data_IF_112158827987
#
_entry.id   IF_112158827987
#
_cell.length_a   1.000
_cell.length_b   1.000
_cell.length_c   1.000
_cell.angle_alpha   90.00
_cell.angle_beta   90.00
_cell.angle_gamma   90.00
#
_symmetry.space_group_name_H-M   'P 1'
#
loop_
_entity.id
_entity.type
_entity.pdbx_description
1 polymer ?
#
# COMPACT_ATOMS: atom_id res chain seq x y z
N UNK A 1 -49.17 -14.21 51.52
CA UNK A 1 -47.76 -14.08 51.44
C UNK A 1 -47.95 -14.43 49.63
N UNK A 2 -48.00 -15.01 48.73
CA UNK A 2 -48.36 -15.39 47.68
C UNK A 2 -48.20 -14.02 46.34
N UNK A 3 -49.13 -13.50 46.67
CA UNK A 3 -48.95 -12.06 46.04
C UNK A 3 -48.45 -11.14 46.26
N UNK A 4 -47.49 -10.90 47.44
CA UNK A 4 -46.66 -9.65 47.70
C UNK A 4 -45.36 -10.43 47.26
N UNK A 5 -44.93 -11.84 46.49
CA UNK A 5 -44.08 -12.00 46.18
C UNK A 5 -43.95 -11.99 44.33
N UNK A 6 -45.30 -12.60 44.13
CA UNK A 6 -45.26 -12.33 42.59
C UNK A 6 -45.57 -10.91 41.79
N UNK A 7 -45.48 -9.37 43.01
CA UNK A 7 -45.59 -8.31 42.08
C UNK A 7 -43.95 -8.05 42.30
N UNK A 8 -43.07 -8.53 43.07
CA UNK A 8 -41.84 -7.91 43.58
C UNK A 8 -41.11 -8.95 42.11
N UNK A 9 -41.52 -10.16 41.61
CA UNK A 9 -41.01 -11.10 40.40
C UNK A 9 -41.48 -10.45 39.15
N UNK A 10 -42.39 -9.50 39.08
CA UNK A 10 -42.85 -8.92 37.75
C UNK A 10 -42.35 -7.89 38.15
N UNK A 11 -41.54 -6.97 38.94
CA UNK A 11 -40.92 -5.74 38.64
C UNK A 11 -39.31 -5.69 38.64
N UNK A 12 -38.94 -7.01 38.69
CA UNK A 12 -37.62 -7.93 38.25
C UNK A 12 -37.46 -8.00 37.04
N UNK A 13 -38.47 -8.43 36.35
CA UNK A 13 -38.76 -9.04 35.02
C UNK A 13 -39.10 -7.82 34.04
N UNK A 14 -39.29 -6.77 34.65
CA UNK A 14 -39.81 -5.04 34.00
C UNK A 14 -38.27 -4.45 33.91
N UNK A 15 -37.81 -4.58 35.14
CA UNK A 15 -36.52 -3.74 35.03
C UNK A 15 -35.26 -4.81 34.34
N UNK A 16 -35.40 -5.73 34.19
CA UNK A 16 -34.35 -6.67 33.01
C UNK A 16 -34.74 -6.48 31.81
N UNK A 17 -35.97 -5.94 31.09
CA UNK A 17 -35.83 -5.52 29.66
C UNK A 17 -35.66 -4.29 29.46
N UNK A 18 -35.34 -3.65 30.70
CA UNK A 18 -34.74 -1.73 30.41
C UNK A 18 -33.49 -2.21 29.96
N UNK A 19 -32.69 -3.29 30.25
CA UNK A 19 -31.31 -3.17 30.37
C UNK A 19 -30.61 -4.06 28.93
N UNK A 20 -31.21 -4.33 27.96
CA UNK A 20 -30.88 -4.62 26.87
C UNK A 20 -30.00 -3.37 26.79
N UNK A 21 -28.62 -3.78 26.40
CA UNK A 21 -28.26 -2.73 25.56
C UNK A 21 -28.33 -2.17 23.74
N UNK A 22 -28.20 -0.87 24.11
CA UNK A 22 -29.12 -0.19 22.60
C UNK A 22 -27.78 -0.48 21.37
N UNK A 23 -27.25 -1.70 21.45
CA UNK A 23 -25.98 -1.91 20.54
C UNK A 23 -26.69 -2.74 19.44
N UNK A 24 -28.48 -3.15 19.23
CA UNK A 24 -28.79 -3.76 18.31
C UNK A 24 -29.43 -2.22 16.86
N UNK A 25 -28.91 -1.30 17.01
CA UNK A 25 -29.04 -0.37 16.29
C UNK A 25 -28.49 -0.27 15.09
N UNK A 26 -26.76 -0.72 14.88
CA UNK A 26 -26.13 -0.40 14.25
C UNK A 26 -25.82 -1.56 12.38
N UNK A 27 -26.77 -2.25 12.59
CA UNK A 27 -26.78 -3.40 10.93
C UNK A 27 -27.39 -2.29 9.97
N UNK A 28 -27.62 -1.43 9.74
CA UNK A 28 -28.40 -0.78 8.82
C UNK A 28 -27.44 0.07 7.96
N UNK A 29 -26.94 -0.14 6.53
CA UNK A 29 -26.32 0.11 6.03
C UNK A 29 -24.54 0.72 5.91
N UNK A 30 -23.63 -0.50 6.20
CA UNK A 30 -22.54 -0.07 6.19
C UNK A 30 -21.95 0.85 4.95
N UNK A 31 -20.92 1.84 5.14
CA UNK A 31 -19.96 2.45 4.16
C UNK A 31 -19.16 1.13 3.97
N UNK A 32 -18.76 0.80 2.58
CA UNK A 32 -18.53 -0.34 2.07
C UNK A 32 -16.89 0.24 1.30
N UNK A 33 -15.99 -0.34 1.96
CA UNK A 33 -14.49 -0.14 2.01
C UNK A 33 -13.85 -1.31 1.01
N UNK A 34 -13.75 -1.31 -0.37
CA UNK A 34 -13.00 -1.86 -1.48
C UNK A 34 -11.52 -2.34 -0.87
N UNK A 35 -10.91 -3.16 -0.84
CA UNK A 35 -9.21 -2.76 -0.41
C UNK A 35 -8.59 -4.10 -1.57
N UNK A 36 -8.36 -3.41 -2.85
CA UNK A 36 -7.52 -4.09 -3.53
C UNK A 36 -5.90 -4.09 -2.99
N UNK A 37 -6.00 -5.57 -2.80
CA UNK A 37 -4.13 -5.59 -1.92
C UNK A 37 -3.75 -7.18 -2.00
N UNK A 38 -2.32 -6.86 -2.27
CA UNK A 38 -1.49 -8.04 -2.83
C UNK A 38 -0.92 -8.61 -1.35
N UNK A 39 -2.36 -9.63 -0.57
CA UNK A 39 -2.03 -10.03 0.36
C UNK A 39 -1.24 -11.61 0.88
N UNK A 40 -0.51 -11.75 -0.78
CA UNK A 40 0.44 -12.90 -0.19
C UNK A 40 1.66 -11.72 0.33
N UNK A 41 1.98 -10.53 0.28
CA UNK A 41 3.10 -9.87 0.39
C UNK A 41 3.07 -9.00 1.64
N UNK A 42 3.92 -8.93 2.13
CA UNK A 42 3.70 -7.77 3.92
C UNK A 42 3.20 -6.56 3.35
N UNK A 43 3.34 -6.01 2.05
CA UNK A 43 2.16 -4.37 2.01
C UNK A 43 0.90 -4.96 1.96
N UNK A 44 0.38 -5.53 1.68
CA UNK A 44 -0.94 -5.59 1.48
C UNK A 44 -1.43 -6.30 2.78
N UNK A 45 -0.70 -6.54 3.54
CA UNK A 45 -0.94 -7.73 4.84
C UNK A 45 -1.09 -6.59 5.84
N UNK A 46 0.03 -5.64 5.88
CA UNK A 46 0.07 -4.56 7.07
C UNK A 46 -0.91 -3.61 6.60
N UNK A 47 -1.35 -3.42 5.24
CA UNK A 47 -2.31 -2.70 4.74
C UNK A 47 -3.40 -2.71 5.72
N UNK A 48 -4.31 -4.75 4.91
CA UNK A 48 -5.32 -4.74 6.15
C UNK A 48 -5.52 -4.66 7.22
N UNK A 49 -4.60 -4.72 8.05
CA UNK A 49 -4.29 -5.36 9.43
C UNK A 49 -4.14 -3.44 9.71
N UNK A 50 -3.79 -2.40 9.62
CA UNK A 50 -4.13 -1.32 9.70
C UNK A 50 -5.43 -0.63 9.35
N UNK A 51 -5.96 -0.83 8.07
CA UNK A 51 -7.62 -1.06 7.94
C UNK A 51 -8.76 -0.86 8.56
N UNK A 52 -7.90 -2.48 9.19
CA UNK A 52 -8.84 -3.37 9.97
C UNK A 52 -9.13 -2.65 11.82
N UNK A 53 -7.61 -2.38 12.00
CA UNK A 53 -8.16 -1.60 13.38
C UNK A 53 -8.60 -0.49 13.00
N UNK A 54 -8.30 0.74 12.00
CA UNK A 54 -9.28 1.71 11.89
C UNK A 54 -10.30 1.41 11.80
N UNK A 55 -11.26 0.85 11.01
CA UNK A 55 -12.40 0.64 11.29
C UNK A 55 -13.12 -0.18 12.52
N UNK A 56 -12.42 -0.55 13.25
CA UNK A 56 -12.66 -1.56 14.68
C UNK A 56 -12.56 -0.45 15.26
N UNK A 57 -11.73 0.64 15.49
CA UNK A 57 -12.03 1.61 16.15
C UNK A 57 -12.77 2.73 16.05
N UNK A 58 -12.68 3.11 14.96
CA UNK A 58 -14.46 4.15 14.38
C UNK A 58 -15.57 3.06 14.80
N UNK A 59 -16.12 2.18 14.53
CA UNK A 59 -17.08 1.63 14.54
C UNK A 59 -17.36 1.45 15.99
N UNK A 60 -16.56 1.03 16.57
CA UNK A 60 -16.51 1.04 18.26
C UNK A 60 -17.16 2.63 19.10
N UNK A 61 -16.85 3.41 17.53
CA UNK A 61 -16.99 5.11 18.92
C UNK A 61 -18.30 5.10 17.87
N UNK A 62 -18.92 4.04 17.45
CA UNK A 62 -20.67 4.16 17.00
C UNK A 62 -20.18 4.47 15.26
N UNK A 63 -19.20 4.52 14.60
CA UNK A 63 -19.72 5.08 13.52
C UNK A 63 -19.20 6.16 13.28
N UNK A 64 -19.26 6.78 11.62
CA UNK A 64 -19.13 8.16 10.81
C UNK A 64 -20.35 8.91 10.89
N UNK A 65 -20.64 10.03 11.28
CA UNK A 65 -22.17 10.52 10.73
C UNK A 65 -22.14 10.74 9.26
N UNK A 66 -23.44 10.36 8.94
CA UNK A 66 -23.94 10.52 7.29
C UNK A 66 -24.88 11.18 7.51
N UNK A 67 -25.28 12.54 7.32
CA UNK A 67 -26.32 13.18 7.34
C UNK A 67 -26.98 13.24 8.99
N UNK A 68 -28.14 12.37 9.16
CA UNK A 68 -28.77 12.43 10.78
C UNK A 68 -28.25 11.24 11.21
N UNK A 69 -27.69 9.75 10.36
CA UNK A 69 -27.74 8.83 10.97
C UNK A 69 -26.16 8.49 11.30
N UNK A 70 -25.23 7.76 12.50
CA UNK A 70 -24.58 6.93 11.92
C UNK A 70 -24.47 5.37 11.10
N UNK A 71 -23.08 5.52 10.60
CA UNK A 71 -23.10 4.46 9.79
C UNK A 71 -21.76 3.63 10.20
N UNK A 72 -21.58 2.37 10.33
CA UNK A 72 -20.37 1.82 10.57
C UNK A 72 -19.33 1.53 8.85
N UNK A 73 -18.33 1.60 9.43
CA UNK A 73 -17.51 0.76 8.00
C UNK A 73 -17.67 -0.83 7.76
N UNK A 74 -17.44 -1.17 6.63
CA UNK A 74 -16.95 -2.91 6.23
C UNK A 74 -16.16 -2.53 5.45
N UNK A 75 -15.05 -3.86 5.78
CA UNK A 75 -14.31 -3.44 5.19
C UNK A 75 -14.44 -4.67 3.75
N UNK A 76 -14.18 -5.02 2.46
CA UNK A 76 -14.00 -5.59 1.40
C UNK A 76 -12.85 -6.08 1.00
N UNK A 77 -11.59 -7.26 1.16
CA UNK A 77 -10.42 -7.26 1.05
C UNK A 77 -10.47 -7.87 -0.44
N UNK A 78 -10.21 -7.98 -1.58
CA UNK A 78 -9.63 -8.63 -3.07
C UNK A 78 -8.40 -8.83 -3.04
N UNK A 79 -7.70 -10.27 -3.09
CA UNK A 79 -6.19 -10.36 -3.60
C UNK A 79 -6.01 -9.61 -4.98
N UNK A 80 -5.23 -8.66 -4.99
CA UNK A 80 -4.83 -8.57 -6.57
C UNK A 80 -3.73 -9.42 -7.22
N UNK A 81 -2.63 -10.07 -6.27
CA UNK A 81 -1.79 -11.04 -6.79
C UNK A 81 -0.83 -9.88 -7.67
N UNK A 82 -0.94 -8.50 -7.82
CA UNK A 82 -0.20 -7.85 -7.99
C UNK A 82 1.24 -7.27 -8.25
N UNK A 83 1.74 -8.35 -7.15
CA UNK A 83 3.52 -8.80 -6.83
C UNK A 83 3.86 -9.48 -6.33
N UNK A 84 3.29 -10.93 -7.55
CA UNK A 84 3.47 -12.13 -7.63
C UNK A 84 4.27 -11.84 -9.07
N UNK A 85 5.11 -12.91 -9.30
CA UNK A 85 6.02 -12.93 -10.51
C UNK A 85 4.69 -13.66 -11.72
N UNK A 86 5.05 -12.96 -12.63
CA UNK A 86 4.17 -13.44 -13.77
C UNK A 86 2.70 -13.60 -14.22
N UNK A 87 2.03 -12.56 -12.45
CA UNK A 87 0.89 -12.35 -12.60
C UNK A 87 0.61 -10.89 -13.93
N UNK A 88 -0.36 -11.11 -14.76
CA UNK A 88 -0.95 -10.13 -15.37
C UNK A 88 -1.42 -8.91 -14.63
N UNK A 89 -1.48 -7.55 -15.40
CA UNK A 89 -1.81 -6.35 -14.59
C UNK A 89 -3.68 -6.85 -14.47
N UNK A 90 -4.10 -7.33 -15.62
CA UNK A 90 -5.56 -7.38 -15.49
C UNK A 90 -6.03 -8.08 -14.51
N UNK A 91 -5.18 -8.91 -13.43
CA UNK A 91 -6.02 -9.58 -12.81
C UNK A 91 -6.19 -8.47 -11.45
N UNK A 92 -5.53 -7.38 -11.19
CA UNK A 92 -5.52 -6.46 -10.30
C UNK A 92 -6.83 -5.45 -10.80
N UNK A 93 -7.03 -5.42 -12.00
CA UNK A 93 -8.30 -4.74 -12.44
C UNK A 93 -9.85 -5.59 -12.39
N UNK A 94 -9.36 -6.79 -12.45
CA UNK A 94 -10.63 -7.95 -12.29
C UNK A 94 -11.29 -7.47 -10.50
N UNK A 95 -10.39 -7.55 -9.97
CA UNK A 95 -9.95 -7.54 -8.38
C UNK A 95 -11.10 -6.14 -8.19
N UNK A 96 -10.41 -4.90 -8.90
CA UNK A 96 -11.04 -3.34 -8.62
C UNK A 96 -12.25 -3.64 -8.91
N UNK A 97 -12.71 -4.51 -10.46
CA UNK A 97 -13.95 -4.21 -10.93
C UNK A 97 -15.00 -4.96 -9.82
N UNK A 98 -14.53 -6.05 -9.63
CA UNK A 98 -15.63 -6.99 -8.60
C UNK A 98 -15.92 -6.45 -7.33
N UNK A 99 -14.57 -5.77 -6.69
CA UNK A 99 -15.21 -4.76 -5.11
C UNK A 99 -16.20 -3.67 -5.84
N UNK A 100 -15.99 -3.22 -6.80
CA UNK A 100 -16.91 -1.85 -7.44
C UNK A 100 -18.24 -2.68 -7.36
N UNK A 101 -18.63 -3.69 -8.13
CA UNK A 101 -19.70 -3.93 -8.87
C UNK A 101 -20.39 -5.24 -7.89
N UNK A 102 -19.67 -6.42 -7.63
CA UNK A 102 -20.16 -7.84 -6.38
C UNK A 102 -20.59 -7.00 -5.43
N UNK A 103 -19.25 -6.24 -4.68
CA UNK A 103 -18.96 -6.21 -3.13
C UNK A 103 -19.64 -4.83 -2.88
N UNK A 104 -20.03 -4.23 -3.96
CA UNK A 104 -20.56 -2.29 -3.98
C UNK A 104 -19.89 -1.53 -3.12
N UNK A 105 -18.54 -1.88 -3.10
CA UNK A 105 -17.70 -0.87 -2.89
C UNK A 105 -17.95 0.78 -2.64
N UNK A 106 -18.34 1.42 -2.21
CA UNK A 106 -18.37 2.45 -2.01
C UNK A 106 -17.24 3.75 -1.74
N UNK A 107 -15.94 3.29 -1.40
CA UNK A 107 -14.98 3.91 -2.03
C UNK A 107 -13.56 2.48 -2.02
N UNK A 108 -12.57 2.51 -2.86
CA UNK A 108 -11.48 2.28 -3.22
C UNK A 108 -10.38 2.87 -2.02
N UNK A 109 -9.61 1.57 -1.37
CA UNK A 109 -8.56 1.87 -0.37
C UNK A 109 -7.96 1.02 -0.14
N UNK A 110 -6.32 1.65 -0.27
CA UNK A 110 -5.06 0.95 -0.15
C UNK A 110 -4.45 0.38 -1.56
N UNK A 111 -4.76 -0.18 -2.75
CA UNK A 111 -4.35 -0.70 -3.62
C UNK A 111 -4.56 -0.21 -4.62
N UNK A 112 -4.91 -0.76 -5.95
CA UNK A 112 -3.49 -1.94 -6.48
C UNK A 112 -1.84 -1.23 -5.66
N UNK A 113 -1.38 -2.37 -5.51
CA UNK A 113 0.17 -2.31 -4.98
C UNK A 113 0.70 -1.86 -6.22
N UNK A 114 1.20 -2.11 -7.07
CA UNK A 114 2.13 -2.09 -8.10
C UNK A 114 1.83 -1.19 -8.31
N UNK A 115 2.66 -0.14 -9.58
CA UNK A 115 2.75 0.75 -9.81
C UNK A 115 1.46 0.75 -11.35
N UNK A 116 2.28 -0.49 -12.24
CA UNK A 116 1.18 -0.37 -13.36
C UNK A 116 0.16 -0.87 -13.33
N UNK A 117 -0.50 -1.44 -12.35
CA UNK A 117 -1.65 -2.01 -11.95
C UNK A 117 -2.68 -0.94 -11.50
N UNK A 118 -2.02 0.11 -10.59
CA UNK A 118 -2.47 0.95 -10.19
C UNK A 118 -2.94 2.28 -11.03
N UNK A 119 -1.87 2.68 -12.08
CA UNK A 119 -2.12 3.32 -13.39
C UNK A 119 -3.12 2.61 -14.23
N UNK A 120 -3.58 1.88 -15.16
CA UNK A 120 -4.13 1.19 -15.06
C UNK A 120 -5.65 0.72 -14.87
N UNK A 121 -5.74 1.11 -13.61
CA UNK A 121 -7.23 1.12 -12.61
C UNK A 121 -7.65 2.02 -12.94
N UNK A 122 -6.70 3.44 -12.89
CA UNK A 122 -7.39 5.04 -13.02
C UNK A 122 -8.84 4.98 -14.46
N UNK A 123 -8.68 4.70 -15.52
CA UNK A 123 -9.76 4.45 -16.18
C UNK A 123 -11.17 4.06 -15.93
N UNK A 124 -10.84 2.64 -15.09
CA UNK A 124 -12.00 1.85 -14.33
C UNK A 124 -12.45 2.86 -13.07
N UNK A 125 -11.31 3.24 -12.29
CA UNK A 125 -12.10 4.35 -11.07
C UNK A 125 -13.02 5.23 -11.93
N UNK A 126 -12.45 6.08 -12.86
CA UNK A 126 -13.04 7.42 -13.29
C UNK A 126 -14.28 6.32 -14.16
N UNK A 127 -14.37 5.70 -14.54
CA UNK A 127 -15.67 5.03 -15.36
C UNK A 127 -16.42 5.09 -14.83
N UNK A 128 -16.50 4.23 -13.44
CA UNK A 128 -17.70 3.98 -11.79
C UNK A 128 -17.75 5.00 -10.95
N UNK A 129 -16.49 6.37 -11.15
CA UNK A 129 -16.49 7.80 -10.23
C UNK A 129 -16.53 7.00 -9.00
N UNK A 130 -15.52 6.33 -8.82
CA UNK A 130 -15.01 5.62 -7.68
C UNK A 130 -14.26 6.59 -7.08
N UNK A 131 -14.07 7.13 -5.74
CA UNK A 131 -13.22 7.85 -4.94
C UNK A 131 -11.93 6.36 -4.44
N UNK A 132 -10.72 6.80 -5.18
CA UNK A 132 -9.78 5.81 -4.92
C UNK A 132 -8.40 6.60 -4.00
N UNK A 133 -7.73 5.83 -2.70
CA UNK A 133 -7.37 6.52 -2.32
C UNK A 133 -6.04 5.43 -2.40
N UNK A 134 -5.06 5.90 -2.83
CA UNK A 134 -3.49 4.72 -2.52
C UNK A 134 -3.22 4.90 -1.33
N UNK A 135 -2.76 4.41 -0.33
CA UNK A 135 -2.13 4.04 1.04
C UNK A 135 -1.11 3.36 0.85
N UNK A 136 -0.48 2.49 -0.13
CA UNK A 136 0.78 1.53 -0.06
C UNK A 136 0.92 1.27 -1.38
N UNK A 137 2.24 1.37 -1.80
CA UNK A 137 2.81 1.10 -2.85
C UNK A 137 2.89 2.15 -4.04
N UNK A 138 3.01 2.16 -5.25
CA UNK A 138 2.32 3.29 -6.24
C UNK A 138 3.72 4.14 -5.99
N UNK A 139 4.64 3.86 -6.28
CA UNK A 139 5.74 5.24 -5.90
C UNK A 139 5.93 5.77 -7.55
N UNK A 140 5.40 5.46 -8.30
CA UNK A 140 5.71 6.24 -9.42
C UNK A 140 5.26 7.57 -10.03
N UNK A 141 5.35 8.37 -10.01
CA UNK A 141 5.40 10.10 -10.22
C UNK A 141 4.42 10.19 -11.28
N UNK A 142 3.64 9.26 -12.27
CA UNK A 142 3.14 8.94 -13.42
C UNK A 142 2.16 9.14 -12.92
N UNK A 143 1.42 8.75 -11.91
CA UNK A 143 0.29 8.48 -11.16
C UNK A 143 -0.49 10.07 -10.59
N UNK A 144 0.82 10.50 -10.25
CA UNK A 144 0.10 12.16 -10.10
C UNK A 144 0.13 13.27 -11.55
N UNK A 145 0.89 12.71 -12.44
CA UNK A 145 1.18 13.66 -13.78
C UNK A 145 -0.29 13.51 -14.35
N UNK A 146 -0.87 12.09 -14.57
CA UNK A 146 -1.73 11.79 -15.00
C UNK A 146 -3.16 12.41 -14.42
N UNK A 147 -3.45 12.20 -13.07
CA UNK A 147 -3.97 13.29 -12.68
C UNK A 147 -4.37 14.48 -13.05
N UNK A 148 -3.09 15.20 -13.01
CA UNK A 148 -2.65 16.78 -13.24
C UNK A 148 -2.95 17.26 -14.79
N UNK A 149 -2.89 16.06 -15.57
CA UNK A 149 -3.11 16.04 -16.94
C UNK A 149 -4.43 16.56 -17.33
N UNK A 150 -4.95 15.18 -16.77
CA UNK A 150 -6.56 14.75 -17.48
C UNK A 150 -7.58 15.42 -16.09
N UNK A 151 -7.22 16.08 -14.91
CA UNK A 151 -7.74 15.99 -14.12
C UNK A 151 -9.09 16.02 -13.85
N UNK A 152 -10.49 16.69 -15.25
CA UNK A 152 -11.70 16.25 -14.65
C UNK A 152 -12.01 14.56 -15.13
N UNK A 153 -11.02 13.89 -15.69
CA UNK A 153 -11.51 12.79 -15.77
C UNK A 153 -10.93 11.56 -14.65
N UNK A 154 -9.78 12.47 -13.73
CA UNK A 154 -9.37 11.57 -12.91
C UNK A 154 -9.54 11.77 -11.45
N UNK A 155 -10.25 12.96 -11.10
CA UNK A 155 -10.03 13.30 -9.64
C UNK A 155 -10.74 12.47 -9.22
N UNK A 156 -11.12 11.31 -8.96
CA UNK A 156 -11.40 10.37 -8.02
C UNK A 156 -10.25 9.72 -7.87
N UNK A 157 -8.82 10.10 -8.11
CA UNK A 157 -7.75 9.34 -7.89
C UNK A 157 -6.80 9.89 -7.05
N UNK A 158 -6.19 9.11 -5.54
CA UNK A 158 -5.79 10.20 -4.50
C UNK A 158 -4.95 9.28 -4.53
N UNK A 159 -3.37 10.04 -3.71
CA UNK A 159 -2.77 9.32 -3.17
C UNK A 159 -2.09 9.69 -1.94
N UNK A 160 -1.82 8.83 -1.28
CA UNK A 160 -1.53 10.03 0.49
C UNK A 160 -0.33 9.57 1.19
N UNK A 161 0.34 9.37 0.04
CA UNK A 161 1.54 8.81 0.67
C UNK A 161 2.83 9.71 -0.33
N UNK A 162 4.13 9.51 -0.21
CA UNK A 162 5.08 9.91 -1.29
C UNK A 162 5.29 9.30 -2.50
N UNK A 163 6.12 9.59 -3.53
CA UNK A 163 6.56 9.12 -4.38
C UNK A 163 7.95 8.90 -4.51
N UNK A 164 8.48 7.86 -5.42
CA UNK A 164 9.78 7.70 -6.15
C UNK A 164 10.67 8.97 -5.62
N UNK A 165 10.51 10.15 -5.93
CA UNK A 165 11.23 11.20 -6.07
C UNK A 165 11.94 11.77 -4.42
N UNK A 166 10.92 11.52 -3.38
CA UNK A 166 10.88 12.09 -2.00
C UNK A 166 11.63 11.25 -1.88
N UNK A 167 11.75 9.40 -1.88
CA UNK A 167 12.23 8.51 -1.19
C UNK A 167 13.90 8.66 -1.70
N UNK A 168 14.24 8.92 -2.80
CA UNK A 168 15.19 9.45 -3.49
C UNK A 168 16.17 10.66 -2.58
N UNK A 169 15.10 11.74 -2.51
CA UNK A 169 15.60 12.51 -1.62
C UNK A 169 16.44 12.64 -0.13
N UNK A 170 15.31 11.61 0.42
CA UNK A 170 15.46 10.84 2.24
C UNK A 170 17.03 10.49 2.06
N UNK A 171 16.71 9.10 1.04
CA UNK A 171 18.17 8.42 0.76
C UNK A 171 19.67 9.04 0.63
N UNK A 172 19.02 10.49 -0.45
CA UNK A 172 20.54 11.33 -0.45
C UNK A 172 20.54 12.30 0.99
N UNK A 173 19.89 12.53 1.82
CA UNK A 173 19.70 12.79 3.07
C UNK A 173 21.52 11.76 3.52
N UNK A 174 20.75 10.60 3.59
CA UNK A 174 21.42 9.74 4.46
C UNK A 174 22.81 9.19 3.76
N UNK A 175 22.87 9.41 2.25
CA UNK A 175 24.09 9.28 1.81
C UNK A 175 25.15 10.56 1.96
N UNK A 176 24.88 11.61 2.70
CA UNK A 176 25.60 12.47 2.74
C UNK A 176 26.24 12.43 3.70
N UNK A 177 25.34 12.04 4.62
CA UNK A 177 25.63 11.71 5.95
C UNK A 177 27.14 10.60 5.99
N UNK A 178 26.89 9.70 5.45
CA UNK A 178 27.76 8.57 5.30
C UNK A 178 29.31 9.15 4.27
N UNK A 179 28.92 9.95 3.42
CA UNK A 179 29.97 10.56 2.90
C UNK A 179 31.02 11.63 3.92
N UNK A 180 30.40 12.13 4.59
CA UNK A 180 31.01 12.91 5.59
C UNK A 180 31.59 12.41 6.37
N UNK A 181 31.29 10.77 7.16
CA UNK A 181 31.54 10.38 8.19
C UNK A 181 32.89 9.51 7.69
N UNK A 182 32.77 9.03 6.62
CA UNK A 182 33.32 7.38 6.21
C UNK A 182 33.86 7.94 5.12
N UNK A 183 33.38 8.62 4.18
CA UNK A 183 34.45 9.30 2.80
C UNK A 183 34.10 8.94 1.99
N UNK A 184 32.18 7.85 1.86
CA UNK A 184 32.07 7.05 1.15
C UNK A 184 31.90 7.84 -0.44
N UNK A 185 31.55 7.11 -1.68
CA UNK A 185 31.85 8.55 -2.76
C UNK A 185 31.46 7.07 -3.85
N UNK A 186 31.33 6.01 -3.95
CA UNK A 186 31.26 4.87 -4.74
C UNK A 186 30.31 4.44 -4.44
N UNK A 187 28.79 4.43 -5.44
CA UNK A 187 27.31 3.78 -5.30
C UNK A 187 26.77 2.75 -6.41
N UNK A 188 26.36 1.61 -6.29
CA UNK A 188 25.73 0.60 -6.87
C UNK A 188 24.65 0.46 -6.54
N UNK A 189 23.49 0.60 -7.82
CA UNK A 189 22.39 0.62 -8.24
C UNK A 189 21.99 -0.37 -8.37
N UNK A 190 21.01 -1.65 -7.70
CA UNK A 190 20.39 -2.97 -7.93
C UNK A 190 18.87 -2.79 -7.93
N UNK A 191 18.17 -2.48 -8.96
CA UNK A 191 16.97 -2.57 -9.20
C UNK A 191 16.07 -3.14 -10.44
N UNK A 192 14.84 -4.24 -9.09
CA UNK A 192 13.46 -4.81 -9.91
C UNK A 192 13.40 -4.11 -11.45
N UNK A 193 13.05 -5.12 -12.50
CA UNK A 193 12.55 -4.72 -13.59
C UNK A 193 10.85 -4.46 -12.84
N UNK A 194 10.62 -3.51 -12.74
CA UNK A 194 9.19 -2.82 -12.39
C UNK A 194 9.31 -1.29 -12.57
N UNK A 195 8.29 -0.64 -13.04
CA UNK A 195 8.16 0.38 -13.14
C UNK A 195 8.92 1.42 -12.25
N UNK A 196 8.26 1.51 -11.14
CA UNK A 196 8.38 2.41 -9.63
C UNK A 196 10.50 1.94 -9.74
N UNK A 197 10.84 0.85 -9.83
CA UNK A 197 11.92 0.35 -9.40
C UNK A 197 13.36 0.93 -10.24
N UNK A 198 12.69 1.01 -11.86
CA UNK A 198 13.57 1.33 -12.48
C UNK A 198 13.29 3.06 -13.14
N UNK A 199 12.09 3.74 -12.93
CA UNK A 199 12.12 5.15 -12.61
C UNK A 199 13.17 5.66 -11.11
N UNK A 200 12.96 4.63 -9.96
CA UNK A 200 13.75 5.32 -9.49
C UNK A 200 15.36 5.09 -9.25
N UNK A 201 15.91 3.92 -9.89
CA UNK A 201 17.22 3.64 -9.84
C UNK A 201 17.73 4.45 -11.23
N UNK A 202 17.25 5.08 -11.93
CA UNK A 202 17.28 6.16 -12.95
C UNK A 202 17.80 7.41 -12.78
N UNK A 203 16.83 7.77 -11.77
CA UNK A 203 16.69 9.39 -11.12
C UNK A 203 17.70 9.11 -10.07
N UNK A 204 17.94 7.79 -9.22
CA UNK A 204 18.86 7.71 -8.27
C UNK A 204 20.55 8.16 -8.99
N UNK A 205 20.55 7.56 -10.11
CA UNK A 205 21.76 7.52 -10.59
C UNK A 205 21.97 9.12 -11.63
N UNK A 206 21.02 9.85 -11.83
CA UNK A 206 21.12 10.87 -12.14
C UNK A 206 21.31 11.92 -11.47
N UNK A 207 20.73 11.54 -10.11
CA UNK A 207 21.11 12.71 -8.82
C UNK A 207 22.49 12.32 -8.23
N UNK A 208 22.66 11.25 -7.90
CA UNK A 208 24.18 10.87 -7.87
C UNK A 208 25.17 11.40 -7.63
N UNK A 209 25.33 11.75 -9.55
CA UNK A 209 26.01 11.92 -10.58
C UNK A 209 26.16 13.74 -10.43
N UNK A 210 24.73 14.26 -9.93
CA UNK A 210 24.96 15.93 -9.75
C UNK A 210 25.75 16.28 -8.69
N UNK A 211 25.47 15.34 -7.48
CA UNK A 211 25.61 15.52 -6.46
C UNK A 211 27.43 14.96 -5.72
N UNK A 212 27.86 14.73 -6.89
CA UNK A 212 29.25 14.17 -7.32
C UNK A 212 29.89 12.83 -6.34
N UNK A 213 28.90 12.03 -6.77
CA UNK A 213 29.14 10.29 -6.37
C UNK A 213 29.44 9.89 -7.82
N UNK A 214 30.47 8.97 -7.22
CA UNK A 214 30.53 8.21 -8.45
C UNK A 214 29.59 6.67 -8.62
N UNK A 215 28.50 6.56 -9.64
CA UNK A 215 27.56 5.44 -9.68
C UNK A 215 28.69 4.43 -10.12
N UNK A 216 29.12 3.41 -10.16
CA UNK A 216 29.62 2.40 -10.25
C UNK A 216 29.15 1.52 -11.01
N UNK A 217 27.69 1.00 -10.99
CA UNK A 217 27.01 0.44 -11.81
C UNK A 217 25.36 0.47 -12.04
N UNK A 218 24.42 0.51 -12.64
CA UNK A 218 23.22 -0.45 -12.86
C UNK A 218 22.74 -1.58 -13.01
N UNK A 219 21.92 -2.14 -12.56
CA UNK A 219 21.56 -3.52 -12.75
C UNK A 219 20.38 -3.32 -12.66
N UNK A 220 19.05 -4.10 -13.85
CA UNK A 220 17.94 -4.52 -13.35
C UNK A 220 17.70 -5.86 -13.51
N UNK A 221 16.98 -6.43 -12.64
CA UNK A 221 16.67 -7.43 -12.90
C UNK A 221 15.00 -7.88 -13.01
N UNK A 222 15.04 -9.23 -13.44
CA UNK A 222 13.05 -9.68 -13.48
C UNK A 222 13.14 -9.98 -12.45
N UNK A 223 11.68 -9.39 -12.26
CA UNK A 223 11.00 -10.12 -10.86
C UNK A 223 11.23 -11.36 -10.65
N UNK A 224 10.96 -11.77 -9.27
CA UNK A 224 11.32 -13.21 -9.01
C UNK A 224 12.92 -13.58 -9.35
N UNK A 225 13.86 -12.51 -9.40
CA UNK A 225 15.02 -13.43 -9.79
C UNK A 225 15.42 -13.68 -8.15
N UNK A 226 16.14 -14.87 -8.46
CA UNK A 226 16.62 -15.83 -7.24
C UNK A 226 18.52 -15.71 -7.45
N UNK A 227 19.10 -15.04 -8.23
CA UNK A 227 20.91 -15.21 -8.32
C UNK A 227 21.10 -13.86 -8.45
N UNK A 228 21.52 -13.38 -7.76
CA UNK A 228 22.65 -11.57 -7.64
C UNK A 228 24.09 -12.18 -7.73
N UNK A 229 24.47 -13.59 -7.55
CA UNK A 229 25.74 -13.19 -7.90
C UNK A 229 26.49 -12.44 -9.15
N UNK A 230 26.21 -12.93 -9.84
CA UNK A 230 27.04 -11.52 -11.30
C UNK A 230 27.17 -9.89 -11.01
N UNK A 231 25.69 -9.62 -10.42
CA UNK A 231 26.25 -8.21 -10.09
C UNK A 231 26.88 -7.75 -8.72
N UNK A 232 27.03 -8.86 -7.98
CA UNK A 232 27.61 -9.01 -6.44
C UNK A 232 28.62 -8.74 -6.85
N UNK A 233 29.34 -9.47 -7.83
CA UNK A 233 31.15 -9.64 -8.16
C UNK A 233 31.31 -8.32 -8.56
N UNK A 234 30.35 -7.89 -9.28
CA UNK A 234 30.74 -6.18 -10.10
C UNK A 234 30.63 -5.38 -9.22
N UNK A 235 29.71 -5.62 -8.20
CA UNK A 235 29.81 -4.79 -7.35
C UNK A 235 31.23 -4.67 -6.29
N UNK A 236 32.09 -5.66 -5.96
CA UNK A 236 32.99 -5.72 -5.20
C UNK A 236 34.18 -5.41 -6.02
N UNK A 237 33.83 -5.95 -7.81
CA UNK A 237 35.29 -5.46 -8.27
C UNK A 237 35.67 -3.85 -8.48
N UNK A 238 34.10 -3.47 -8.53
CA UNK A 238 34.21 -1.80 -8.48
C UNK A 238 34.43 -1.32 -7.53
N UNK A 239 35.02 -1.38 -6.39
CA UNK A 239 34.76 -0.81 -4.98
C UNK A 239 34.15 -0.29 -4.44
N UNK A 240 32.48 -0.59 -4.54
CA UNK A 240 31.82 0.15 -4.57
C UNK A 240 31.51 0.01 -3.05
N UNK A 241 31.05 1.10 -2.23
CA UNK A 241 30.77 1.81 -0.56
C UNK A 241 29.60 1.13 -0.42
N UNK A 242 28.71 1.56 -1.21
CA UNK A 242 26.76 1.81 -0.72
C UNK A 242 26.49 1.23 -2.07
N UNK A 243 25.72 -0.46 -1.73
CA UNK A 243 24.95 -0.47 -2.93
C UNK A 243 22.77 -0.34 -2.42
N UNK A 244 22.93 0.56 -3.52
CA UNK A 244 21.51 1.04 -3.49
C UNK A 244 20.22 0.12 -4.13
N UNK A 245 19.25 -0.47 -3.08
CA UNK A 245 18.36 -1.26 -3.60
C UNK A 245 17.26 -1.11 -3.90
N UNK A 246 16.30 -1.38 -5.06
CA UNK A 246 15.34 -1.37 -5.53
C UNK A 246 14.42 -2.34 -5.75
N UNK A 247 14.12 -3.55 -4.87
CA UNK A 247 13.43 -4.56 -5.10
C UNK A 247 12.40 -4.55 -4.06
N UNK A 248 11.30 -5.51 -4.40
CA UNK A 248 10.34 -5.92 -3.54
C UNK A 248 11.06 -7.18 -2.58
N UNK A 249 10.61 -7.39 -1.39
CA UNK A 249 11.00 -7.59 -0.12
C UNK A 249 12.00 -9.34 -0.48
N UNK A 250 11.04 -10.15 -1.08
CA UNK A 250 11.67 -11.45 -1.14
C UNK A 250 12.79 -11.23 -2.19
N UNK A 251 12.95 -10.51 -3.23
CA UNK A 251 14.41 -10.61 -3.76
C UNK A 251 15.37 -9.56 -3.31
N UNK A 252 15.21 -8.83 -2.37
CA UNK A 252 15.76 -7.77 -1.51
C UNK A 252 16.52 -8.63 -0.26
N UNK A 253 15.73 -9.84 0.00
CA UNK A 253 16.17 -10.59 0.97
C UNK A 253 17.12 -11.70 0.69
N UNK A 254 17.17 -12.26 -0.76
CA UNK A 254 17.78 -13.20 -1.30
C UNK A 254 18.91 -12.58 -1.43
N UNK A 255 19.20 -11.11 -2.18
CA UNK A 255 20.34 -10.48 -2.44
C UNK A 255 21.18 -10.05 -1.30
N UNK A 256 20.56 -9.55 -0.18
CA UNK A 256 21.17 -9.33 1.19
C UNK A 256 21.94 -10.84 1.60
N UNK A 257 21.39 -12.03 1.04
CA UNK A 257 21.82 -13.38 2.26
C UNK A 257 23.01 -13.51 1.12
N UNK A 258 22.84 -13.20 -0.01
CA UNK A 258 23.66 -13.67 -1.20
C UNK A 258 25.53 -12.93 -0.69
N UNK A 259 24.76 -11.46 -0.72
CA UNK A 259 26.08 -10.64 -0.19
C UNK A 259 26.27 -10.54 1.28
N UNK A 260 25.85 -11.45 2.30
CA UNK A 260 26.49 -12.06 3.45
C UNK A 260 27.44 -12.84 3.07
N UNK A 261 27.02 -13.74 2.11
CA UNK A 261 27.32 -15.19 1.75
C UNK A 261 29.12 -14.69 1.08
N UNK A 262 29.11 -13.73 0.18
CA UNK A 262 30.29 -13.52 -0.26
C UNK A 262 31.62 -12.51 0.26
#
# INVERSE_FOLDING_TARGET
MIKKNMRMLMIFFLAAFLFLPANMALAENPIVIGAPLSTAFLYGWDAERGMTLAIEEINASGGVQVGDAKRPFKVEVIDTRDLEPGVPVSEALLAVEKLILDKKADFIVGGPVRSEAALAAMPLLSKYKKVSILTTGVLTPAYTAQVAKEYDKYKYCFRIHGEAGNLVGEMFANFTELKEKYGFNNLFIMAQDVSHARGAGEVMQKVAAKKGWNVTGLEIYPTGATDFSMGLLKVKDSQTEIINIWMDMPESAILLKQWYEM
#
